data_IF_296037066416
#
_entry.id   IF_296037066416
#
_cell.length_a   1.000
_cell.length_b   1.000
_cell.length_c   1.000
_cell.angle_alpha   90.00
_cell.angle_beta   90.00
_cell.angle_gamma   90.00
#
_symmetry.space_group_name_H-M   'P 1'
#
loop_
_entity.id
_entity.type
_entity.pdbx_description
1 polymer ?
#
# COMPACT_ATOMS: atom_id res chain seq x y z
N UNK A 1 -26.07 10.62 -8.96
CA UNK A 1 -26.76 10.18 -9.55
C UNK A 1 -27.48 8.73 -8.70
N UNK A 2 -26.25 7.77 -8.68
CA UNK A 2 -26.19 6.43 -8.38
C UNK A 2 -26.90 6.07 -6.37
N UNK A 3 -25.92 7.21 -5.60
CA UNK A 3 -26.20 7.31 -4.33
C UNK A 3 -27.86 8.26 -3.95
N UNK A 4 -28.21 8.81 -4.60
CA UNK A 4 -29.54 9.76 -5.38
C UNK A 4 -30.67 8.50 -4.98
N UNK A 5 -30.61 7.72 -5.99
CA UNK A 5 -31.70 6.60 -6.53
C UNK A 5 -31.83 5.28 -5.27
N UNK A 6 -30.21 5.01 -4.58
CA UNK A 6 -30.28 4.32 -3.39
C UNK A 6 -30.99 5.10 -2.58
N UNK A 7 -30.93 6.11 -2.33
CA UNK A 7 -31.70 6.83 -0.83
C UNK A 7 -32.76 6.63 -1.43
N UNK A 8 -33.89 6.72 -1.92
CA UNK A 8 -35.06 6.29 -2.44
C UNK A 8 -35.35 4.44 -2.63
N UNK A 9 -34.75 4.05 -2.26
CA UNK A 9 -34.73 2.33 -2.46
C UNK A 9 -34.47 1.85 -3.90
N UNK A 10 -34.19 2.49 -4.98
CA UNK A 10 -33.77 1.98 -6.01
C UNK A 10 -32.40 1.05 -6.18
N UNK A 11 -32.40 -0.24 -6.31
CA UNK A 11 -31.21 -1.00 -6.03
C UNK A 11 -30.93 -1.60 -7.69
N UNK A 12 -31.48 -1.50 -8.41
CA UNK A 12 -31.43 -1.88 -9.62
C UNK A 12 -30.91 -0.57 -10.86
N UNK A 13 -30.15 -0.69 -10.65
CA UNK A 13 -29.84 0.85 -11.75
C UNK A 13 -28.69 0.55 -12.92
N UNK A 14 -29.60 1.06 -13.81
CA UNK A 14 -29.04 1.00 -15.41
C UNK A 14 -28.47 2.59 -15.53
N UNK A 15 -27.18 2.65 -16.05
CA UNK A 15 -26.31 3.98 -16.09
C UNK A 15 -26.06 3.89 -17.79
N UNK A 16 -26.50 5.00 -18.44
CA UNK A 16 -25.62 5.26 -19.90
C UNK A 16 -24.33 5.27 -19.57
N UNK A 17 -23.39 5.69 -20.76
CA UNK A 17 -21.82 5.82 -20.84
C UNK A 17 -22.10 7.22 -20.35
N UNK A 18 -22.81 8.05 -20.51
CA UNK A 18 -22.44 9.31 -20.36
C UNK A 18 -21.27 10.18 -21.09
N UNK A 19 -20.78 9.46 -22.13
CA UNK A 19 -19.94 9.81 -23.20
C UNK A 19 -18.52 9.04 -22.66
N UNK A 20 -18.15 8.36 -21.33
CA UNK A 20 -17.35 7.46 -21.50
C UNK A 20 -18.10 6.53 -20.31
N UNK A 21 -18.00 4.73 -20.87
CA UNK A 21 -18.07 4.00 -20.16
C UNK A 21 -17.92 3.79 -18.41
N UNK A 22 -16.32 4.06 -19.20
CA UNK A 22 -15.47 3.30 -18.31
C UNK A 22 -15.36 4.64 -16.59
N UNK A 23 -15.37 6.13 -17.28
CA UNK A 23 -15.81 6.49 -15.95
C UNK A 23 -16.65 6.46 -15.14
N UNK A 24 -17.79 6.31 -16.02
CA UNK A 24 -19.19 6.34 -15.64
C UNK A 24 -18.97 4.64 -14.74
N UNK A 25 -18.74 3.67 -15.23
CA UNK A 25 -18.70 2.52 -13.98
C UNK A 25 -17.83 2.58 -13.04
N UNK A 26 -16.63 3.62 -13.08
CA UNK A 26 -15.68 4.02 -12.04
C UNK A 26 -16.78 4.71 -11.12
N UNK A 27 -17.38 5.66 -11.27
CA UNK A 27 -17.91 6.78 -10.33
C UNK A 27 -18.74 6.14 -9.67
N UNK A 28 -19.54 4.76 -10.65
CA UNK A 28 -20.88 4.27 -9.92
C UNK A 28 -20.66 3.20 -8.75
N UNK A 29 -19.40 2.72 -9.30
CA UNK A 29 -19.11 1.28 -7.86
C UNK A 29 -18.48 1.93 -7.09
N UNK A 30 -17.76 3.14 -7.37
CA UNK A 30 -16.93 3.84 -5.82
C UNK A 30 -17.60 4.31 -4.72
N UNK A 31 -18.94 5.05 -5.79
CA UNK A 31 -19.56 5.58 -4.97
C UNK A 31 -20.69 5.58 -4.15
N UNK A 32 -21.31 4.09 -4.37
CA UNK A 32 -21.96 3.21 -4.17
C UNK A 32 -21.80 2.14 -2.68
N UNK A 33 -20.37 2.09 -2.94
CA UNK A 33 -19.60 1.32 -1.79
C UNK A 33 -19.10 1.85 -0.50
N UNK A 34 -19.56 1.14 0.28
CA UNK A 34 -19.17 1.51 1.40
C UNK A 34 -18.92 0.51 2.91
N UNK A 35 -18.10 0.70 3.79
CA UNK A 35 -18.06 -0.66 4.48
C UNK A 35 -18.99 -0.88 5.58
N UNK A 36 -19.45 -1.95 5.64
CA UNK A 36 -20.50 -2.37 7.16
C UNK A 36 -20.74 -3.59 7.26
N UNK A 37 -19.53 -4.40 6.98
CA UNK A 37 -19.28 -5.84 7.37
C UNK A 37 -19.65 -6.57 8.62
N UNK A 38 -19.45 -5.06 9.70
CA UNK A 38 -19.48 -5.14 11.11
C UNK A 38 -21.11 -4.82 11.58
N UNK A 39 -21.59 -4.11 10.82
CA UNK A 39 -23.20 -3.70 10.93
C UNK A 39 -24.06 -5.45 11.36
N UNK A 40 -25.05 -5.31 12.31
CA UNK A 40 -25.89 -6.42 12.48
C UNK A 40 -26.49 -6.61 11.13
N UNK A 41 -26.38 -8.31 10.81
CA UNK A 41 -27.07 -8.62 9.32
C UNK A 41 -28.42 -7.95 8.66
N UNK A 42 -29.37 -7.44 10.14
CA UNK A 42 -30.63 -7.19 9.78
C UNK A 42 -30.73 -5.35 9.45
N UNK A 43 -29.86 -5.21 9.54
CA UNK A 43 -29.09 -3.61 9.85
C UNK A 43 -28.03 -3.09 8.98
N UNK A 44 -27.66 -4.27 7.73
CA UNK A 44 -27.05 -3.70 6.43
C UNK A 44 -27.80 -3.64 5.52
N UNK A 45 -27.60 -3.06 4.89
CA UNK A 45 -27.97 -2.41 3.58
C UNK A 45 -27.54 -2.80 2.54
N UNK A 46 -28.75 -3.17 1.13
CA UNK A 46 -28.38 -4.22 0.55
C UNK A 46 -27.53 -2.70 -0.95
N UNK A 47 -26.21 -2.99 -1.12
CA UNK A 47 -25.70 -2.24 -2.01
C UNK A 47 -26.25 -2.09 -3.49
N UNK A 48 -26.48 -0.86 -3.92
CA UNK A 48 -27.01 -1.14 -5.26
C UNK A 48 -26.22 -1.84 -6.28
N UNK A 49 -27.05 -2.37 -7.04
CA UNK A 49 -26.66 -3.46 -8.53
C UNK A 49 -26.54 -1.99 -9.86
N UNK A 50 -25.31 -1.64 -10.22
CA UNK A 50 -25.24 -0.73 -11.36
C UNK A 50 -25.27 -1.67 -12.67
N UNK A 51 -25.32 -1.59 -13.31
CA UNK A 51 -25.01 -2.01 -14.60
C UNK A 51 -25.55 -0.83 -15.81
N UNK A 52 -24.59 -1.65 -16.76
CA UNK A 52 -24.74 -1.11 -18.59
C UNK A 52 -26.01 -0.59 -18.94
N UNK A 53 -26.32 0.69 -19.30
CA UNK A 53 -27.46 0.95 -19.81
C UNK A 53 -27.46 0.84 -21.39
N UNK A 54 -27.88 -0.60 -22.18
CA UNK A 54 -27.49 -1.01 -23.53
C UNK A 54 -26.24 -1.41 -23.65
N UNK A 55 -25.54 -1.51 -24.83
CA UNK A 55 -24.46 -3.02 -25.38
C UNK A 55 -23.29 -1.89 -25.63
N UNK A 56 -23.65 -0.38 -25.95
CA UNK A 56 -22.55 0.36 -26.44
C UNK A 56 -21.62 0.85 -25.01
N UNK A 57 -20.06 0.29 -25.27
CA UNK A 57 -18.92 0.94 -24.52
C UNK A 57 -19.03 -0.60 -23.55
N UNK A 58 -19.66 -1.62 -23.59
CA UNK A 58 -19.04 -2.91 -22.70
C UNK A 58 -17.94 -3.05 -22.33
N UNK A 59 -16.98 -3.19 -23.02
CA UNK A 59 -15.98 -3.51 -22.85
C UNK A 59 -14.90 -2.15 -21.83
N UNK A 60 -15.40 -0.93 -22.08
CA UNK A 60 -14.87 0.29 -21.16
C UNK A 60 -15.37 0.26 -19.64
N UNK A 61 -17.20 -0.26 -19.92
CA UNK A 61 -17.89 -0.39 -18.69
C UNK A 61 -17.19 -1.58 -17.93
N UNK A 62 -16.70 -2.60 -18.34
CA UNK A 62 -16.02 -3.45 -17.69
C UNK A 62 -15.06 -3.19 -17.02
N UNK A 63 -13.95 -2.76 -18.08
CA UNK A 63 -12.47 -2.36 -17.53
C UNK A 63 -12.79 -1.34 -15.78
N UNK A 64 -14.12 -0.29 -16.19
CA UNK A 64 -14.11 0.54 -14.91
C UNK A 64 -14.82 0.14 -13.98
N UNK A 65 -15.97 -0.94 -14.30
CA UNK A 65 -15.88 -2.08 -13.48
C UNK A 65 -15.22 -2.57 -12.29
N UNK A 66 -14.08 -3.42 -13.18
CA UNK A 66 -12.93 -4.11 -12.35
C UNK A 66 -12.03 -3.34 -11.74
N UNK A 67 -12.03 -1.64 -12.24
CA UNK A 67 -11.19 -0.52 -11.20
C UNK A 67 -11.60 -0.34 -10.25
N UNK A 68 -12.78 0.27 -10.03
CA UNK A 68 -13.56 0.57 -9.15
C UNK A 68 -14.25 -0.58 -8.01
N UNK A 69 -14.14 -2.11 -8.40
CA UNK A 69 -13.88 -3.24 -7.43
C UNK A 69 -12.64 -3.24 -7.04
N UNK A 70 -11.56 -3.31 -7.91
CA UNK A 70 -10.23 -3.48 -7.27
C UNK A 70 -9.75 -2.27 -6.11
N UNK A 71 -10.37 -1.21 -6.18
CA UNK A 71 -10.19 0.00 -5.42
C UNK A 71 -10.99 -0.17 -4.16
N UNK A 72 -12.20 -0.35 -3.92
CA UNK A 72 -13.32 -0.90 -3.24
C UNK A 72 -12.67 -2.45 -2.24
N UNK A 73 -11.63 -3.34 -2.92
CA UNK A 73 -11.31 -3.96 -2.03
C UNK A 73 -9.99 -3.58 -1.20
N UNK A 74 -9.31 -2.51 -1.98
CA UNK A 74 -8.29 -1.92 -0.96
C UNK A 74 -9.41 -1.32 0.15
N UNK A 75 -9.92 -0.59 -0.40
CA UNK A 75 -10.86 -0.05 0.72
C UNK A 75 -11.39 -0.96 1.76
N UNK A 76 -12.24 -2.43 1.50
CA UNK A 76 -12.53 -3.46 2.33
C UNK A 76 -11.26 -3.53 3.65
N UNK A 77 -10.07 -4.12 2.82
CA UNK A 77 -9.12 -4.35 3.76
C UNK A 77 -8.49 -3.18 4.90
N UNK A 78 -8.75 -1.99 4.17
CA UNK A 78 -7.96 -0.97 5.01
C UNK A 78 -9.12 -0.60 5.85
N UNK A 79 -10.15 -1.03 5.80
CA UNK A 79 -11.61 -0.07 6.98
C UNK A 79 -12.10 -0.99 7.74
N UNK A 80 -11.37 -2.41 7.92
CA UNK A 80 -11.67 -3.24 8.51
C UNK A 80 -10.91 -3.17 9.78
N UNK A 81 -11.32 -2.97 11.17
CA UNK A 81 -10.60 -3.42 12.12
C UNK A 81 -9.34 -4.26 12.32
N UNK A 82 -8.33 -4.02 12.76
CA UNK A 82 -7.06 -4.50 13.01
C UNK A 82 -7.51 -6.00 13.49
N UNK A 83 -8.24 -5.87 14.09
CA UNK A 83 -8.58 -7.31 15.27
C UNK A 83 -9.07 -8.45 14.71
N UNK A 84 -9.86 -7.94 12.97
CA UNK A 84 -10.35 -8.66 12.26
C UNK A 84 -9.59 -8.39 10.85
N UNK A 85 -8.56 -7.96 10.80
CA UNK A 85 -7.63 -7.82 9.68
C UNK A 85 -6.09 -7.75 10.06
N UNK A 86 -5.98 -8.98 11.03
CA UNK A 86 -4.78 -9.21 11.13
C UNK A 86 -3.55 -9.72 10.15
N UNK A 87 -2.20 -10.00 10.39
CA UNK A 87 -0.92 -10.10 9.28
C UNK A 87 -1.58 -11.39 8.74
N UNK A 88 -2.40 -12.44 10.01
CA UNK A 88 -2.69 -13.89 9.17
C UNK A 88 -4.35 -13.69 8.46
N UNK A 89 -4.77 -13.12 8.92
CA UNK A 89 -6.54 -12.79 8.30
C UNK A 89 -6.09 -11.91 6.92
N UNK A 90 -5.05 -11.12 6.56
CA UNK A 90 -4.96 -9.95 5.45
C UNK A 90 -4.39 -11.43 4.15
N UNK A 91 -3.24 -12.17 4.86
CA UNK A 91 -2.65 -12.98 3.98
C UNK A 91 -3.72 -14.61 3.35
N UNK A 92 -4.39 -14.40 4.38
CA UNK A 92 -5.36 -15.44 4.12
C UNK A 92 -6.65 -15.13 3.14
N UNK A 93 -6.78 -13.91 3.11
CA UNK A 93 -8.12 -13.55 2.22
C UNK A 93 -7.26 -13.05 0.99
N UNK A 94 -6.19 -12.65 0.68
CA UNK A 94 -5.33 -12.36 -0.24
C UNK A 94 -4.86 -13.53 -1.01
N UNK A 95 -4.66 -14.61 -0.46
CA UNK A 95 -4.72 -16.31 -1.17
C UNK A 95 -5.50 -16.68 -1.46
N UNK A 96 -6.90 -16.30 -0.98
CA UNK A 96 -8.40 -17.14 -1.41
C UNK A 96 -8.86 -16.38 -2.45
N UNK A 97 -8.88 -14.98 -2.71
CA UNK A 97 -8.89 -14.05 -3.65
C UNK A 97 -8.15 -14.12 -4.95
N UNK A 98 -7.50 -14.35 -4.89
CA UNK A 98 -6.26 -14.13 -5.93
C UNK A 98 -5.95 -15.85 -6.38
N UNK A 99 -5.71 -16.34 -5.86
CA UNK A 99 -6.03 -18.10 -6.29
C UNK A 99 -6.73 -18.44 -7.18
N UNK A 100 -8.39 -18.38 -6.82
CA UNK A 100 -9.32 -17.83 -7.95
C UNK A 100 -9.16 -17.42 -9.30
N UNK A 101 -8.03 -16.36 -9.44
CA UNK A 101 -7.87 -15.86 -10.79
C UNK A 101 -6.22 -16.63 -11.11
N UNK A 102 -5.99 -17.84 -10.23
CA UNK A 102 -4.81 -18.50 -11.26
C UNK A 102 -3.47 -17.52 -10.74
N UNK A 103 -3.54 -16.59 -10.09
CA UNK A 103 -2.52 -16.00 -9.45
C UNK A 103 -1.47 -17.12 -8.81
N UNK A 104 -0.45 -17.66 -8.06
CA UNK A 104 0.21 -18.00 -6.63
C UNK A 104 0.51 -17.24 -6.29
N UNK A 105 -0.28 -17.42 -5.10
CA UNK A 105 0.72 -17.13 -3.60
C UNK A 105 1.21 -17.70 -2.49
N UNK A 106 2.15 -17.03 -2.03
CA UNK A 106 3.01 -17.81 -1.33
C UNK A 106 2.73 -17.16 0.24
N UNK A 107 2.61 -17.75 1.38
CA UNK A 107 2.63 -16.66 2.90
C UNK A 107 3.78 -18.16 3.80
N UNK A 108 5.19 -16.80 3.83
CA UNK A 108 5.87 -17.06 4.39
C UNK A 108 5.38 -16.26 5.95
N UNK A 109 6.53 -17.38 6.87
CA UNK A 109 6.48 -17.17 7.96
C UNK A 109 7.99 -16.51 8.78
N UNK A 110 7.76 -16.13 10.35
CA UNK A 110 8.71 -15.80 10.70
C UNK A 110 9.86 -16.45 10.75
N UNK A 111 10.01 -18.06 10.55
CA UNK A 111 11.11 -19.09 10.61
C UNK A 111 11.58 -18.48 9.22
N UNK A 112 10.77 -18.53 7.76
CA UNK A 112 11.76 -18.17 6.20
C UNK A 112 12.10 -16.84 6.76
N UNK A 113 11.33 -16.10 6.98
CA UNK A 113 12.37 -14.47 7.53
C UNK A 113 13.35 -14.64 8.00
N UNK A 114 13.61 -15.24 9.20
CA UNK A 114 14.72 -15.75 9.87
C UNK A 114 15.83 -16.01 9.05
N UNK A 115 15.44 -17.00 7.93
CA UNK A 115 16.32 -18.01 7.04
C UNK A 115 16.80 -17.06 5.83
N UNK A 116 15.57 -16.09 5.47
CA UNK A 116 16.10 -14.84 4.75
C UNK A 116 16.42 -13.65 5.34
N UNK A 117 17.27 -13.56 6.57
CA UNK A 117 18.05 -12.29 7.46
C UNK A 117 17.21 -11.45 7.60
N UNK A 118 15.90 -11.17 7.20
CA UNK A 118 15.38 -10.13 7.64
C UNK A 118 14.68 -9.48 9.40
N UNK A 119 16.00 -9.00 9.12
CA UNK A 119 16.37 -8.71 10.90
C UNK A 119 15.71 -7.38 11.13
N UNK A 120 15.50 -6.59 10.18
CA UNK A 120 14.92 -5.02 9.94
C UNK A 120 13.16 -5.39 10.02
N UNK A 121 12.71 -6.33 9.15
CA UNK A 121 11.69 -6.43 9.47
C UNK A 121 10.95 -7.28 10.65
N UNK A 122 11.32 -8.07 10.86
CA UNK A 122 11.76 -9.31 12.22
C UNK A 122 11.59 -8.15 13.10
N UNK A 123 12.38 -7.06 13.67
CA UNK A 123 12.58 -5.99 14.73
C UNK A 123 10.92 -5.07 15.07
N UNK A 124 9.89 -5.13 14.33
CA UNK A 124 8.92 -4.75 14.26
C UNK A 124 8.16 -5.53 14.78
N UNK A 125 8.01 -6.73 14.38
CA UNK A 125 7.14 -7.66 14.86
C UNK A 125 7.03 -8.41 16.56
N UNK A 126 8.75 -8.49 16.88
CA UNK A 126 8.43 -8.52 18.30
C UNK A 126 7.89 -7.77 19.11
N UNK A 127 7.15 -6.64 18.99
CA UNK A 127 6.22 -5.79 19.94
C UNK A 127 4.74 -6.96 20.15
N UNK A 128 4.36 -7.42 18.68
CA UNK A 128 3.26 -8.25 19.04
C UNK A 128 3.20 -9.78 19.13
N UNK A 129 2.06 -9.80 19.55
CA UNK A 129 1.50 -11.68 19.90
C UNK A 129 0.88 -12.24 18.72
N UNK A 130 0.59 -11.17 17.79
CA UNK A 130 0.01 -11.59 16.55
C UNK A 130 1.54 -12.20 15.40
N UNK A 131 1.78 -13.34 14.89
CA UNK A 131 2.59 -13.82 14.44
C UNK A 131 2.88 -12.66 13.09
N UNK A 132 4.15 -12.40 12.60
CA UNK A 132 4.12 -11.68 11.14
C UNK A 132 3.68 -12.94 9.66
N UNK A 133 3.91 -12.05 8.81
CA UNK A 133 3.98 -13.11 7.66
C UNK A 133 4.27 -12.08 6.60
N UNK A 134 4.87 -12.90 5.44
CA UNK A 134 5.35 -12.18 4.42
C UNK A 134 4.52 -12.72 2.88
N UNK A 135 3.65 -12.11 2.41
CA UNK A 135 3.14 -12.39 1.11
C UNK A 135 3.81 -11.85 0.08
N UNK A 136 4.15 -13.21 -0.72
CA UNK A 136 4.95 -12.94 -2.09
C UNK A 136 4.06 -13.50 -3.50
N UNK A 137 3.69 -13.04 -4.21
CA UNK A 137 2.52 -13.68 -5.21
C UNK A 137 3.20 -12.83 -6.87
N UNK A 138 2.88 -14.00 -7.40
CA UNK A 138 3.54 -14.24 -8.74
C UNK A 138 2.06 -13.84 -9.86
N UNK A 139 2.19 -13.12 -10.33
CA UNK A 139 0.79 -13.27 -11.32
C UNK A 139 1.57 -13.04 -13.03
N UNK A 140 1.76 -14.15 -13.42
CA UNK A 140 2.11 -14.37 -15.21
C UNK A 140 1.26 -14.21 -16.10
N UNK A 141 1.36 -12.93 -16.37
CA UNK A 141 0.13 -12.74 -17.43
C UNK A 141 1.26 -12.96 -19.03
N UNK A 142 2.82 -12.70 -19.12
CA UNK A 142 3.46 -12.46 -20.46
C UNK A 142 4.45 -14.23 -20.25
N UNK A 143 5.42 -14.00 -21.05
CA UNK A 143 6.44 -15.01 -21.05
C UNK A 143 6.76 -15.36 -20.04
N UNK A 144 7.55 -16.39 -19.53
CA UNK A 144 8.56 -17.11 -18.50
C UNK A 144 9.23 -16.54 -18.40
N UNK A 145 9.97 -15.99 -19.42
CA UNK A 145 11.46 -15.00 -19.61
C UNK A 145 11.56 -13.80 -19.05
N UNK A 146 9.96 -13.32 -19.64
CA UNK A 146 9.86 -11.76 -19.43
C UNK A 146 10.33 -11.24 -18.23
N UNK A 147 11.02 -10.27 -18.02
CA UNK A 147 11.08 -9.44 -16.47
C UNK A 147 10.27 -9.03 -15.99
N UNK A 148 10.01 -9.39 -14.13
CA UNK A 148 8.64 -9.06 -13.65
C UNK A 148 8.77 -7.47 -13.35
N UNK A 149 7.98 -6.85 -13.15
CA UNK A 149 7.91 -5.39 -12.56
C UNK A 149 7.03 -5.97 -11.13
N UNK A 150 7.80 -5.50 -9.95
CA UNK A 150 7.94 -6.14 -8.50
C UNK A 150 7.26 -4.50 -7.80
N UNK A 151 5.81 -5.11 -7.36
CA UNK A 151 5.21 -3.99 -6.40
C UNK A 151 5.29 -4.72 -4.85
N UNK A 152 5.75 -3.82 -4.20
CA UNK A 152 5.94 -3.69 -2.51
C UNK A 152 5.16 -3.13 -1.66
N UNK A 153 4.30 -3.72 -1.18
CA UNK A 153 3.40 -2.77 -0.11
C UNK A 153 3.46 -2.82 1.80
N UNK A 154 3.89 -1.83 2.22
CA UNK A 154 3.73 -1.66 3.41
C UNK A 154 2.49 -2.20 4.13
N UNK A 155 2.65 -3.32 5.12
CA UNK A 155 1.64 -3.78 5.63
C UNK A 155 1.75 -4.10 7.25
N UNK A 156 1.59 -3.13 7.79
CA UNK A 156 1.10 -2.39 9.17
C UNK A 156 -0.07 -2.55 9.53
N UNK A 157 -0.39 -3.79 10.08
CA UNK A 157 -2.12 -4.09 9.76
C UNK A 157 -2.45 -3.31 11.11
N UNK A 158 -1.68 -2.78 12.32
CA UNK A 158 -2.23 -1.62 13.22
C UNK A 158 -1.00 -0.89 13.64
N UNK A 159 -0.68 0.17 13.69
CA UNK A 159 0.27 0.64 14.41
C UNK A 159 0.34 1.78 15.81
N UNK A 160 0.46 1.26 16.65
CA UNK A 160 0.78 2.02 18.13
C UNK A 160 2.07 3.12 18.16
N UNK A 161 2.46 2.85 17.15
CA UNK A 161 4.49 3.17 17.35
C UNK A 161 5.17 2.50 18.33
N UNK A 162 4.94 1.66 18.37
CA UNK A 162 5.78 0.57 19.48
C UNK A 162 5.91 1.27 20.86
N UNK A 163 7.40 1.60 21.28
CA UNK A 163 7.54 2.43 22.30
C UNK A 163 7.64 3.62 22.32
N UNK A 164 8.20 4.10 21.41
CA UNK A 164 7.61 5.42 20.88
C UNK A 164 6.42 5.93 20.95
N UNK A 165 5.12 5.62 21.46
CA UNK A 165 3.90 5.38 21.43
C UNK A 165 3.24 6.46 20.93
N UNK A 166 2.29 6.36 19.97
CA UNK A 166 1.45 7.47 19.52
C UNK A 166 0.17 8.13 20.09
N UNK A 167 0.22 9.22 20.42
CA UNK A 167 -0.67 9.86 21.09
C UNK A 167 -2.50 9.25 20.65
N UNK A 168 -3.57 9.02 21.52
CA UNK A 168 -4.78 8.50 21.56
C UNK A 168 -5.39 9.24 20.45
N UNK A 169 -5.22 10.20 20.17
CA UNK A 169 -6.37 10.80 19.26
C UNK A 169 -6.22 10.52 17.35
N UNK A 170 -7.04 9.85 17.33
CA UNK A 170 -7.25 9.51 15.93
C UNK A 170 -6.50 7.88 15.77
N UNK A 171 -6.23 7.18 16.70
CA UNK A 171 -4.97 6.51 16.74
C UNK A 171 -5.98 4.69 15.93
N UNK A 172 -6.99 5.12 15.86
CA UNK A 172 -8.16 3.97 15.39
C UNK A 172 -7.83 4.04 13.69
N UNK A 173 -7.22 5.12 12.77
CA UNK A 173 -7.00 5.12 11.96
C UNK A 173 -5.74 4.35 11.73
N UNK A 174 -5.17 3.83 12.43
CA UNK A 174 -4.01 3.24 12.18
C UNK A 174 -4.51 1.74 12.05
N UNK A 175 -5.39 1.18 12.01
CA UNK A 175 -5.81 0.31 11.36
C UNK A 175 -5.76 -0.28 9.60
N UNK A 176 -5.56 1.08 9.10
CA UNK A 176 -5.03 1.52 7.58
C UNK A 176 -3.89 1.77 7.35
N UNK A 177 -2.87 1.12 8.38
CA UNK A 177 -1.30 1.92 7.83
C UNK A 177 -0.91 0.47 7.44
N UNK A 178 -1.43 -0.22 6.72
CA UNK A 178 -1.56 -1.76 5.68
C UNK A 178 -2.16 -0.91 4.37
N UNK A 179 -2.40 -0.14 4.12
CA UNK A 179 -3.14 0.47 2.80
C UNK A 179 -1.99 0.48 1.68
N UNK A 180 -1.02 0.31 1.64
CA UNK A 180 -0.01 0.28 1.00
C UNK A 180 -0.02 -1.04 0.43
N UNK A 181 -0.18 -2.28 0.93
CA UNK A 181 -0.20 -3.70 1.06
C UNK A 181 -1.84 -3.68 0.34
N UNK A 182 -2.94 -3.07 0.81
CA UNK A 182 -3.77 -2.98 0.18
C UNK A 182 -4.18 -2.66 -1.41
N UNK A 183 -3.21 -1.76 -1.62
CA UNK A 183 -3.38 -1.20 -3.12
C UNK A 183 -2.55 -1.95 -4.16
N UNK A 184 -1.32 -2.78 -3.39
CA UNK A 184 -0.53 -3.57 -4.52
C UNK A 184 -1.21 -5.23 -4.74
N UNK A 185 -2.38 -5.56 -3.73
CA UNK A 185 -3.18 -6.64 -3.79
C UNK A 185 -4.37 -6.42 -4.46
N UNK A 186 -4.59 -5.06 -4.60
CA UNK A 186 -5.93 -4.46 -5.79
C UNK A 186 -5.70 -4.17 -7.37
N UNK A 187 -4.22 -3.76 -7.01
CA UNK A 187 -3.50 -3.47 -8.52
C UNK A 187 -3.39 -5.58 -9.22
N UNK A 188 -2.82 -5.92 -8.76
CA UNK A 188 -2.68 -7.48 -8.84
C UNK A 188 -4.22 -8.42 -9.91
N UNK A 189 -4.85 -7.82 -8.34
CA UNK A 189 -6.01 -8.27 -8.97
C UNK A 189 -6.46 -7.75 -10.26
N UNK A 190 -6.50 -6.34 -10.43
CA UNK A 190 -7.08 -5.64 -11.28
C UNK A 190 -6.54 -5.65 -12.72
N UNK A 191 -5.09 -6.65 -12.48
CA UNK A 191 -3.92 -6.64 -13.99
C UNK A 191 -4.28 -8.20 -14.51
N UNK A 192 -4.48 -9.10 -13.20
CA UNK A 192 -5.55 -10.24 -13.43
C UNK A 192 -6.69 -10.64 -14.42
N UNK A 193 -7.29 -9.77 -13.92
CA UNK A 193 -8.89 -9.55 -14.19
C UNK A 193 -9.05 -9.25 -15.47
N UNK A 194 -7.91 -8.16 -16.08
CA UNK A 194 -7.77 -7.82 -17.18
C UNK A 194 -7.19 -8.41 -18.31
N UNK A 195 -6.57 -9.38 -17.33
CA UNK A 195 -5.06 -10.38 -18.13
C UNK A 195 -4.41 -9.42 -19.15
N UNK A 196 -3.43 -8.84 -18.31
CA UNK A 196 -2.51 -7.86 -18.67
C UNK A 196 -1.28 -8.78 -19.04
N UNK A 197 -1.07 -8.75 -20.26
CA UNK A 197 0.25 -8.90 -20.90
C UNK A 197 2.01 -9.01 -20.02
N UNK A 198 1.86 -9.22 -18.75
CA UNK A 198 2.81 -8.59 -17.94
C UNK A 198 3.38 -9.82 -17.07
N UNK A 199 4.76 -10.03 -16.17
CA UNK A 199 4.64 -10.99 -15.24
C UNK A 199 4.59 -9.24 -13.99
N UNK A 200 4.16 -9.78 -12.80
CA UNK A 200 4.08 -9.29 -11.59
C UNK A 200 4.55 -10.29 -10.22
N UNK A 201 5.58 -9.32 -10.16
CA UNK A 201 5.74 -10.05 -8.28
C UNK A 201 5.09 -9.05 -7.44
N UNK A 202 4.34 -9.40 -6.64
CA UNK A 202 3.83 -8.61 -4.90
C UNK A 202 4.65 -9.01 -3.67
N UNK A 203 4.95 -8.29 -2.63
CA UNK A 203 5.83 -8.55 -1.96
C UNK A 203 5.56 -7.47 -0.28
N UNK A 204 4.82 -8.06 0.33
CA UNK A 204 4.30 -8.06 1.35
C UNK A 204 4.04 -7.87 2.17
N UNK A 205 5.17 -7.23 3.54
CA UNK A 205 5.79 -7.63 4.57
C UNK A 205 5.13 -7.64 5.57
N UNK A 206 3.76 -8.25 6.37
CA UNK A 206 2.92 -7.68 7.43
C UNK A 206 3.36 -8.03 8.66
N UNK A 207 2.56 -7.33 9.54
CA UNK A 207 2.90 -7.42 11.02
C UNK A 207 1.71 -6.11 11.72
N UNK A 208 1.93 -6.08 13.25
CA UNK A 208 1.34 -5.25 13.67
C UNK A 208 3.18 -4.23 14.08
N UNK A 209 3.00 -2.98 14.84
CA UNK A 209 3.81 -2.23 15.67
C UNK A 209 3.30 -2.25 17.03
N UNK A 210 3.23 -3.00 17.88
CA UNK A 210 2.92 -2.49 19.47
C UNK A 210 4.03 -2.69 20.27
N UNK A 211 3.93 -1.78 21.37
CA UNK A 211 4.47 -1.95 22.84
C UNK A 211 3.96 -2.78 23.77
N UNK A 212 5.80 -3.81 23.86
CA UNK A 212 5.83 -5.10 25.15
C UNK A 212 6.65 -4.87 25.48
N UNK A 213 6.93 -6.22 26.36
CA UNK A 213 8.61 -6.47 26.89
C UNK A 213 9.83 -6.62 25.98
N UNK A 214 8.99 -7.15 24.92
CA UNK A 214 9.47 -7.93 23.76
C UNK A 214 10.06 -6.40 22.71
N UNK A 215 9.45 -5.94 22.19
CA UNK A 215 9.19 -4.67 21.34
C UNK A 215 10.83 -4.03 21.52
N UNK A 216 10.98 -3.76 20.06
CA UNK A 216 12.12 -2.77 19.46
C UNK A 216 12.38 -1.29 20.57
N UNK A 217 13.23 -1.21 20.99
CA UNK A 217 13.99 0.12 21.91
C UNK A 217 14.72 1.19 21.03
N UNK A 218 13.76 2.27 21.19
CA UNK A 218 14.69 3.43 20.36
C UNK A 218 16.03 3.26 21.43
N UNK A 219 17.07 3.20 20.31
CA UNK A 219 18.47 3.36 20.30
C UNK A 219 19.56 1.86 19.40
N UNK A 220 18.33 0.48 19.73
CA UNK A 220 18.45 -0.81 19.75
C UNK A 220 19.11 -0.66 18.17
N UNK A 221 20.05 -1.42 17.57
CA UNK A 221 20.53 -1.69 16.02
C UNK A 221 20.19 -2.97 15.60
N UNK A 222 19.26 -2.63 14.26
CA UNK A 222 18.86 -4.34 13.86
C UNK A 222 20.08 -4.28 12.51
N UNK A 223 20.03 -5.25 11.63
CA UNK A 223 20.71 -5.94 10.54
C UNK A 223 19.42 -6.08 9.66
N UNK A 224 19.43 -5.00 8.48
CA UNK A 224 18.59 -5.70 7.26
C UNK A 224 19.06 -6.41 6.43
N UNK A 225 18.50 -7.17 5.54
CA UNK A 225 18.78 -8.72 4.26
C UNK A 225 19.84 -8.19 3.94
N UNK A 226 20.64 -7.04 3.47
CA UNK A 226 21.27 -6.73 2.85
C UNK A 226 22.70 -6.56 3.90
N UNK A 227 22.45 -6.99 4.60
CA UNK A 227 23.60 -6.49 5.82
C UNK A 227 24.09 -5.51 6.38
N UNK A 228 23.20 -4.37 6.05
CA UNK A 228 22.92 -2.79 6.19
C UNK A 228 22.58 -2.93 8.03
N UNK A 229 23.26 -2.12 9.12
CA UNK A 229 22.82 -2.02 10.46
C UNK A 229 22.19 -0.99 10.32
N UNK A 230 20.84 -0.79 10.80
CA UNK A 230 19.99 0.41 11.38
C UNK A 230 19.97 0.72 12.62
N UNK A 231 19.99 1.93 13.22
CA UNK A 231 19.92 2.13 14.13
C UNK A 231 18.28 2.94 14.61
N UNK A 232 17.91 1.94 15.00
CA UNK A 232 16.23 2.26 15.18
C UNK A 232 15.87 3.77 16.73
N UNK A 233 16.21 5.22 16.26
CA UNK A 233 16.02 5.81 17.03
C UNK A 233 14.55 6.42 17.53
N UNK A 234 13.43 5.88 16.65
CA UNK A 234 11.85 5.86 17.19
C UNK A 234 11.51 4.99 16.03
N UNK A 235 10.32 4.16 16.98
CA UNK A 235 10.25 2.96 16.71
C UNK A 235 8.49 3.15 15.90
N UNK A 236 7.72 4.49 15.86
CA UNK A 236 7.36 4.62 15.26
C UNK A 236 7.43 4.97 13.42
N UNK A 237 8.66 4.96 12.99
CA UNK A 237 9.15 5.03 11.69
C UNK A 237 9.40 3.39 11.33
N UNK A 238 8.59 2.33 11.47
CA UNK A 238 8.60 0.82 11.23
C UNK A 238 8.04 0.65 9.62
N UNK A 239 7.54 1.63 9.19
CA UNK A 239 7.15 0.89 7.85
C UNK A 239 8.70 0.86 6.93
N UNK A 240 9.71 1.92 7.02
CA UNK A 240 10.37 1.81 6.28
C UNK A 240 11.57 0.80 7.16
N UNK A 241 11.28 0.03 8.19
CA UNK A 241 12.09 -1.22 8.35
C UNK A 241 11.55 -2.03 8.18
N UNK A 242 10.23 -2.47 7.62
CA UNK A 242 9.85 -3.67 7.22
C UNK A 242 10.01 -3.62 5.57
N UNK A 243 9.56 -2.69 5.07
CA UNK A 243 10.23 -2.12 3.73
C UNK A 243 11.43 -2.19 3.21
N UNK A 244 12.66 -1.95 4.15
CA UNK A 244 14.29 -2.26 3.78
C UNK A 244 14.61 -3.36 3.38
N UNK A 245 13.49 -4.95 3.91
CA UNK A 245 14.01 -5.96 3.73
C UNK A 245 13.19 -6.72 2.51
N UNK A 246 11.83 -6.05 2.13
CA UNK A 246 11.03 -6.13 1.31
C UNK A 246 11.75 -5.83 -0.12
N UNK A 247 12.55 -4.80 -0.36
CA UNK A 247 13.23 -4.31 -1.30
C UNK A 247 14.42 -4.99 -1.33
N UNK A 248 14.79 -5.52 -0.34
CA UNK A 248 16.21 -6.09 -0.83
C UNK A 248 15.99 -7.31 -1.36
N UNK A 249 14.89 -7.72 -0.85
CA UNK A 249 14.19 -9.33 -1.63
C UNK A 249 13.53 -9.06 -3.03
N UNK A 250 12.84 -7.80 -3.14
CA UNK A 250 12.27 -7.43 -4.60
C UNK A 250 13.28 -7.45 -5.55
N UNK A 251 14.88 -7.65 -5.34
CA UNK A 251 15.86 -7.57 -6.04
C UNK A 251 16.66 -8.65 -6.59
N UNK A 252 16.35 -9.95 -5.42
CA UNK A 252 16.50 -10.96 -6.24
C UNK A 252 15.88 -12.16 -7.45
N UNK A 253 14.36 -11.03 -7.98
CA UNK A 253 13.30 -11.65 -8.80
C UNK A 253 14.25 -10.65 -10.21
N UNK A 254 15.10 -9.79 -10.47
CA UNK A 254 15.66 -8.69 -11.42
C UNK A 254 14.74 -8.56 -12.10
N UNK A 255 13.78 -7.24 -11.71
CA UNK A 255 12.68 -7.06 -12.09
C UNK A 255 12.95 -5.93 -12.89
N UNK A 256 12.15 -5.40 -13.92
CA UNK A 256 12.57 -4.35 -15.19
C UNK A 256 12.31 -2.84 -13.94
N UNK A 257 11.50 -2.66 -12.67
CA UNK A 257 11.14 -2.02 -11.93
C UNK A 257 10.61 -1.73 -10.87
N UNK A 258 10.98 -1.48 -9.79
CA UNK A 258 10.31 -1.66 -8.32
C UNK A 258 9.46 -0.65 -8.10
N UNK A 259 7.99 -0.86 -7.73
CA UNK A 259 7.54 0.55 -7.34
C UNK A 259 6.85 -0.37 -5.67
N UNK A 260 6.97 0.66 -5.24
CA UNK A 260 6.77 0.67 -3.12
C UNK A 260 5.59 1.44 -2.92
N UNK A 261 4.65 1.12 -1.90
CA UNK A 261 3.75 1.75 -1.91
C UNK A 261 3.29 1.88 -0.49
N UNK A 262 3.46 2.76 0.71
CA UNK A 262 3.33 2.88 1.69
C UNK A 262 2.50 4.16 1.97
N UNK A 263 2.22 3.97 3.78
CA UNK A 263 1.28 4.78 4.29
C UNK A 263 2.57 5.34 5.40
N UNK A 264 3.67 5.92 5.12
CA UNK A 264 4.94 5.78 5.39
C UNK A 264 4.83 7.40 6.28
N UNK A 265 4.37 8.22 5.96
CA UNK A 265 4.81 9.91 6.88
C UNK A 265 3.52 10.42 7.17
N UNK A 266 3.35 11.05 8.48
CA UNK A 266 2.33 12.31 8.77
C UNK A 266 2.79 13.14 8.14
N UNK A 267 4.44 13.37 7.91
CA UNK A 267 4.90 14.90 7.15
C UNK A 267 4.43 14.88 5.57
N UNK A 268 3.76 13.81 5.05
CA UNK A 268 2.92 13.38 3.61
C UNK A 268 1.77 14.16 3.30
N UNK A 269 1.07 13.87 4.75
CA UNK A 269 -0.06 14.67 5.01
C UNK A 269 -0.58 15.71 5.12
N UNK A 270 1.11 16.46 5.96
CA UNK A 270 1.22 17.64 6.06
C UNK A 270 1.37 18.44 4.79
N UNK A 271 2.63 17.76 3.72
CA UNK A 271 2.87 18.31 2.25
C UNK A 271 1.93 18.63 1.58
N UNK A 272 1.29 17.58 1.51
CA UNK A 272 -0.06 17.55 0.15
C UNK A 272 -1.96 17.29 0.39
N UNK A 273 -1.90 16.49 1.69
CA UNK A 273 -3.16 16.73 2.48
C UNK A 273 -3.95 15.05 1.59
N UNK A 274 -4.71 15.58 1.40
CA UNK A 274 -5.81 14.33 0.13
C UNK A 274 -5.64 14.65 -1.32
N UNK A 275 -4.56 15.89 -1.81
CA UNK A 275 -4.93 16.48 -2.67
C UNK A 275 -3.89 15.24 -4.44
N UNK A 276 -3.06 14.62 -3.61
CA UNK A 276 -2.22 13.51 -4.19
C UNK A 276 -1.26 13.24 -3.56
N UNK A 277 -0.78 11.35 -4.18
CA UNK A 277 0.09 10.81 -3.62
C UNK A 277 1.62 11.06 -4.02
N UNK A 278 1.97 10.95 -3.06
CA UNK A 278 3.78 11.80 -3.27
C UNK A 278 4.54 10.70 -3.77
N UNK A 279 5.18 11.23 -4.88
CA UNK A 279 5.86 10.13 -4.85
C UNK A 279 7.80 10.46 -5.22
N UNK A 280 8.29 9.37 -5.01
CA UNK A 280 9.90 9.83 -5.15
C UNK A 280 10.35 8.73 -5.78
N UNK A 281 11.41 9.12 -6.46
CA UNK A 281 12.06 8.34 -7.65
C UNK A 281 13.19 8.62 -8.31
N UNK A 282 14.40 7.21 -8.69
CA UNK A 282 15.18 7.57 -9.12
C UNK A 282 15.45 7.80 -10.64
N UNK A 283 13.87 7.31 -11.43
CA UNK A 283 13.72 7.43 -12.84
C UNK A 283 12.90 8.85 -13.73
N UNK A 284 13.12 9.68 -13.93
CA UNK A 284 12.28 10.37 -14.72
C UNK A 284 11.21 9.96 -15.85
N UNK A 285 11.37 9.20 -16.44
CA UNK A 285 10.76 8.06 -17.33
C UNK A 285 10.23 7.48 -16.93
N UNK A 286 9.96 6.83 -15.74
CA UNK A 286 8.84 6.02 -14.79
C UNK A 286 7.47 7.28 -14.23
N UNK A 287 8.59 8.17 -13.46
CA UNK A 287 7.61 9.21 -13.38
C UNK A 287 6.98 10.00 -14.11
N UNK A 288 7.20 9.98 -15.17
CA UNK A 288 6.22 10.31 -16.20
C UNK A 288 5.11 9.57 -16.61
N UNK A 289 5.27 8.27 -16.74
CA UNK A 289 4.50 7.40 -17.03
C UNK A 289 3.17 7.26 -15.66
N UNK A 290 3.71 7.52 -15.04
CA UNK A 290 2.74 7.44 -13.73
C UNK A 290 2.06 8.84 -13.34
N UNK A 291 2.60 9.70 -13.22
CA UNK A 291 2.12 11.03 -13.69
C UNK A 291 0.75 10.95 -14.50
N UNK A 292 1.34 10.60 -16.29
CA UNK A 292 0.23 10.12 -17.45
C UNK A 292 -0.83 9.39 -16.43
N UNK A 293 -0.43 8.27 -15.64
CA UNK A 293 -1.53 7.39 -14.96
C UNK A 293 -2.63 7.79 -14.56
N UNK A 294 -1.95 8.95 -13.19
CA UNK A 294 -2.73 9.81 -12.51
C UNK A 294 -3.23 10.54 -12.85
N UNK A 295 -2.81 11.54 -14.28
CA UNK A 295 -3.92 12.15 -14.81
C UNK A 295 -5.16 11.45 -15.08
N UNK A 296 -4.95 10.70 -15.76
CA UNK A 296 -6.54 9.64 -16.84
C UNK A 296 -7.06 9.10 -15.40
N UNK A 297 -6.83 8.55 -14.30
CA UNK A 297 -7.68 8.37 -13.23
C UNK A 297 -8.12 9.26 -12.62
N UNK A 298 -7.32 10.47 -12.25
CA UNK A 298 -7.99 11.52 -11.61
C UNK A 298 -7.15 11.40 -10.01
N UNK A 299 -7.01 10.07 -9.79
CA UNK A 299 -5.90 9.49 -8.63
C UNK A 299 -4.59 10.13 -8.85
N UNK A 300 -4.72 11.65 -8.39
CA UNK A 300 -3.14 13.01 -8.83
C UNK A 300 -1.53 11.78 -7.84
N UNK A 301 -0.86 11.97 -8.79
CA UNK A 301 0.80 12.08 -8.02
C UNK A 301 1.73 13.26 -8.34
N UNK A 302 2.07 13.40 -7.48
CA UNK A 302 3.09 14.28 -7.43
C UNK A 302 4.70 14.28 -6.85
N UNK A 303 5.18 14.72 -7.57
CA UNK A 303 7.15 14.38 -7.51
C UNK A 303 7.55 15.08 -6.43
N UNK A 304 8.31 14.58 -5.69
CA UNK A 304 9.60 15.16 -4.48
C UNK A 304 10.68 14.64 -4.73
N UNK A 305 11.54 15.28 -3.99
CA UNK A 305 12.78 15.46 -4.12
C UNK A 305 13.60 14.14 -3.48
N UNK A 306 14.34 13.63 -4.34
CA UNK A 306 15.07 12.04 -3.64
C UNK A 306 16.68 12.76 -4.27
N UNK A 307 17.06 13.59 -3.20
CA UNK A 307 17.88 14.80 -3.18
C UNK A 307 19.36 14.45 -2.40
N UNK A 308 20.60 13.35 -2.64
CA UNK A 308 21.89 13.48 -1.71
C UNK A 308 21.98 14.44 -0.09
N UNK A 309 21.29 15.29 0.12
CA UNK A 309 20.95 15.83 1.08
C UNK A 309 20.21 15.30 2.44
N UNK A 310 19.03 14.55 1.42
CA UNK A 310 18.56 14.19 2.62
C UNK A 310 18.97 12.38 2.78
N UNK A 311 19.58 11.83 1.90
CA UNK A 311 20.87 10.87 2.01
C UNK A 311 21.70 10.61 3.50
N UNK A 312 22.39 12.09 3.20
CA UNK A 312 23.68 12.10 3.99
C UNK A 312 23.04 12.50 5.25
N UNK A 313 21.52 13.38 5.64
CA UNK A 313 20.62 13.10 6.72
C UNK A 313 20.89 12.23 7.48
N UNK A 314 20.60 10.69 6.86
CA UNK A 314 20.00 9.47 7.23
C UNK A 314 21.44 8.67 7.46
N UNK A 315 22.82 8.91 6.91
CA UNK A 315 23.81 8.28 6.94
C UNK A 315 24.86 8.85 7.53
N UNK A 316 25.72 10.05 7.17
CA UNK A 316 26.77 10.72 7.17
C UNK A 316 26.91 10.95 8.91
N UNK A 317 25.65 11.36 9.38
CA UNK A 317 25.15 12.03 10.95
C UNK A 317 24.89 10.23 11.85
N UNK A 318 25.47 9.24 11.50
CA UNK A 318 25.14 8.17 11.88
C UNK A 318 26.84 7.80 12.63
N UNK A 319 27.50 7.24 13.63
CA UNK A 319 28.51 7.03 13.81
C UNK A 319 28.53 5.54 14.29
N UNK A 320 27.65 5.21 14.49
CA UNK A 320 27.55 2.80 15.30
C UNK A 320 26.71 2.17 14.14
N UNK A 321 25.93 2.85 13.16
CA UNK A 321 25.53 1.99 12.08
C UNK A 321 25.49 2.45 11.15
N UNK A 322 25.26 2.30 9.79
CA UNK A 322 25.14 2.30 8.10
C UNK A 322 24.39 3.74 8.31
N UNK A 323 23.16 3.15 8.69
CA UNK A 323 21.73 4.17 8.57
C UNK A 323 21.08 4.92 10.28
N UNK A 324 20.62 5.47 10.13
CA UNK A 324 19.28 5.59 10.96
C UNK A 324 18.18 5.40 10.40
N UNK A 325 16.85 5.17 11.17
CA UNK A 325 15.66 5.29 10.61
C UNK A 325 15.07 6.25 10.86
N UNK A 326 15.38 7.75 11.63
CA UNK A 326 14.63 8.63 11.64
C UNK A 326 15.81 9.90 11.23
N UNK A 327 15.94 11.00 10.77
CA UNK A 327 16.83 11.99 10.69
C UNK A 327 16.52 13.05 12.03
N UNK A 328 17.63 13.72 12.33
CA UNK A 328 17.87 14.71 13.52
C UNK A 328 17.28 15.88 12.68
N UNK A 329 16.24 16.22 12.13
CA UNK A 329 16.15 17.00 11.45
C UNK A 329 14.91 17.85 11.55
N UNK A 330 14.46 19.48 11.46
CA UNK A 330 13.21 20.18 11.52
C UNK A 330 11.91 20.25 10.60
N UNK A 331 12.52 19.29 9.43
CA UNK A 331 11.91 19.20 7.94
C UNK A 331 12.03 18.15 6.93
N UNK A 332 11.49 17.87 5.78
CA UNK A 332 11.87 16.96 5.23
C UNK A 332 11.31 15.84 5.22
N UNK A 333 10.76 15.63 6.23
CA UNK A 333 9.88 14.00 7.35
C UNK A 333 10.18 12.98 5.87
N UNK A 334 9.30 13.17 4.81
CA UNK A 334 9.05 12.49 3.77
C UNK A 334 9.89 11.99 2.78
N UNK A 335 10.67 13.26 2.41
CA UNK A 335 12.08 12.88 1.75
C UNK A 335 13.17 12.24 2.46
N UNK A 336 13.27 12.43 3.98
CA UNK A 336 14.29 11.48 4.37
C UNK A 336 14.06 10.00 4.38
N UNK A 337 12.59 9.67 4.69
CA UNK A 337 11.66 8.66 4.82
C UNK A 337 12.28 7.81 3.87
N UNK A 338 12.33 8.62 2.47
CA UNK A 338 12.23 8.12 0.94
C UNK A 338 14.11 8.16 0.89
N UNK A 339 14.66 8.52 1.05
CA UNK A 339 15.84 8.14 1.41
C UNK A 339 16.83 7.38 2.40
N UNK A 340 16.10 7.35 3.69
CA UNK A 340 15.93 6.25 3.72
C UNK A 340 15.48 4.78 2.97
N UNK A 341 15.14 4.59 1.98
CA UNK A 341 14.21 3.30 1.75
C UNK A 341 15.40 3.18 0.36
N UNK A 342 16.08 4.26 -0.14
CA UNK A 342 16.99 4.39 -1.37
C UNK A 342 17.97 3.94 -1.08
N UNK A 343 18.60 3.28 0.17
CA UNK A 343 19.66 2.86 0.71
C UNK A 343 19.73 1.44 0.75
N UNK A 344 18.25 0.74 0.41
CA UNK A 344 18.53 -0.47 0.17
C UNK A 344 17.90 -0.63 -1.29
N UNK A 345 18.08 -0.13 -2.34
CA UNK A 345 17.95 -0.22 -3.86
C UNK A 345 19.59 -0.45 -4.33
N UNK A 346 19.38 -0.72 -5.21
CA UNK A 346 20.64 -1.37 -6.02
C UNK A 346 20.62 0.15 -6.98
N UNK A 347 21.59 0.74 -7.54
CA UNK A 347 21.92 1.73 -7.93
C UNK A 347 21.32 2.13 -9.14
N UNK A 348 21.35 0.41 -9.70
CA UNK A 348 21.26 0.31 -11.59
C UNK A 348 19.76 0.07 -11.33
N UNK A 349 18.44 -0.12 -10.30
CA UNK A 349 17.35 -0.81 -10.35
C UNK A 349 16.27 0.61 -10.75
N UNK A 350 15.23 0.41 -11.79
CA UNK A 350 14.48 1.45 -11.81
C UNK A 350 13.67 1.78 -10.45
N UNK A 351 13.17 2.73 -9.63
CA UNK A 351 12.23 2.61 -8.80
C UNK A 351 11.25 4.06 -8.41
N UNK A 352 10.30 3.75 -7.75
CA UNK A 352 9.35 4.42 -7.40
C UNK A 352 8.99 3.70 -6.21
N UNK A 353 8.94 5.04 -5.02
CA UNK A 353 8.15 5.09 -4.00
C UNK A 353 7.43 6.10 -3.89
N UNK A 354 5.81 5.73 -3.26
CA UNK A 354 4.32 6.20 -3.04
C UNK A 354 4.05 6.20 -1.46
N UNK A 355 4.35 7.64 -0.97
CA UNK A 355 3.71 7.41 0.04
C UNK A 355 2.41 8.16 0.09
N UNK A 356 1.54 7.68 0.57
CA UNK A 356 0.43 7.14 0.45
C UNK A 356 -0.77 7.73 1.44
N UNK A 357 0.42 8.50 3.11
CA UNK A 357 -0.38 8.81 3.94
C UNK A 357 -1.27 10.05 4.07
N UNK A 358 -1.10 11.03 3.06
CA UNK A 358 -1.78 11.90 2.95
C UNK A 358 -3.34 11.57 2.17
N UNK A 359 -3.32 10.67 1.79
CA UNK A 359 -4.86 9.96 0.70
C UNK A 359 -5.24 8.40 1.57
N UNK A 360 -4.57 8.24 2.32
CA UNK A 360 -5.36 6.90 3.25
C UNK A 360 -6.81 7.22 3.26
N UNK A 361 -7.19 7.94 4.16
CA UNK A 361 -8.50 8.00 3.89
C UNK A 361 -9.40 9.51 3.51
N UNK A 362 -10.20 9.52 3.71
CA UNK A 362 -11.61 10.39 3.75
C UNK A 362 -11.12 11.86 3.70
N UNK A 363 -10.16 12.36 3.42
CA UNK A 363 -9.35 13.63 4.16
C UNK A 363 -10.62 14.60 3.84
N UNK A 364 -10.08 15.82 4.46
CA UNK A 364 -10.92 16.97 4.36
C UNK A 364 -11.76 17.63 2.85
N UNK A 365 -10.97 17.20 2.25
CA UNK A 365 -11.21 17.11 0.45
C UNK A 365 -12.18 15.87 -0.27
N UNK A 366 -13.13 15.88 0.66
CA UNK A 366 -14.35 15.32 0.19
C UNK A 366 -14.12 14.72 -1.50
N UNK A 367 -13.40 13.50 -1.85
CA UNK A 367 -13.50 12.95 -3.30
C UNK A 367 -15.23 12.77 -3.62
N UNK A 368 -16.06 13.28 -5.21
CA UNK A 368 -17.16 13.70 -4.85
C UNK A 368 -17.68 11.96 -4.97
N UNK A 369 -16.83 11.26 -5.52
CA UNK A 369 -17.25 9.81 -5.71
C UNK A 369 -16.75 8.74 -4.84
N UNK A 370 -16.47 8.91 -3.37
CA UNK A 370 -15.57 8.15 -2.49
C UNK A 370 -16.72 8.47 -1.15
N UNK A 371 -17.29 7.73 -1.20
CA UNK A 371 -17.97 8.06 0.58
C UNK A 371 -17.65 7.78 1.88
N UNK A 372 -18.03 9.39 2.49
CA UNK A 372 -16.91 9.37 3.84
C UNK A 372 -17.49 8.12 4.70
#
# INVERSE_FOLDING_TARGET
>A
GCRALDAVEIKDIHLETLGDAEAAAEGAGLSTWFYQGLKNKEKQKILPKVSLYGQEGEEQWRIGSIKAQAQNWARHLSDTPANLMTPTIFSTEVHTVLTELGITVQIHDNEWAEQKKMGSFLSVSHGSCEPPKFVEIHYKGADDNSQPIAFVGKGVTFDAGGISLKPPADMDEMRADMSGAACVVAAIRAAAELKLKLNIIGLIPLTENLPSGTATKPGDVVVAMNGKSIIVDNTDAEGRLILADALCYAQEFNPSFILDIATLTGAMRIALGGAATGVFTNDSILFEKLRNAGTLTGDRVWRFPLWQHFTDEMTKKVKSADVRNVARTKGGGSCTAAAFLREFISNNTPWLHLDIAGVMGPGPDKLPYVPA
#
